data_IF_860052239062
#
_entry.id   IF_860052239062
#
_cell.length_a   1.000
_cell.length_b   1.000
_cell.length_c   1.000
_cell.angle_alpha   90.00
_cell.angle_beta   90.00
_cell.angle_gamma   90.00
#
_symmetry.space_group_name_H-M   'P 1'
#
loop_
_entity.id
_entity.type
_entity.pdbx_description
1 polymer ?
#
# COMPACT_ATOMS: atom_id res chain seq x y z
N UNK A 1 -17.77 36.50 16.42
CA UNK A 1 -17.51 35.67 15.33
C UNK A 1 -17.20 34.89 15.54
N UNK A 2 -16.75 33.27 15.92
CA UNK A 2 -15.67 32.12 16.08
C UNK A 2 -15.25 31.71 15.09
N UNK A 3 -13.92 32.07 14.89
CA UNK A 3 -13.33 31.74 13.51
C UNK A 3 -13.34 29.79 13.56
N UNK A 4 -13.14 29.66 12.21
CA UNK A 4 -13.41 27.89 12.11
C UNK A 4 -11.57 27.49 12.30
N UNK A 5 -11.55 26.92 13.69
CA UNK A 5 -10.55 25.99 13.81
C UNK A 5 -10.35 24.85 12.94
N UNK A 6 -8.98 25.52 12.21
CA UNK A 6 -8.25 24.65 11.46
C UNK A 6 -8.08 23.60 12.21
N UNK A 7 -8.84 22.46 12.73
CA UNK A 7 -8.49 21.27 13.16
C UNK A 7 -7.91 20.25 11.48
N UNK A 8 -6.45 19.69 11.69
CA UNK A 8 -5.72 19.11 11.35
C UNK A 8 -6.90 18.39 10.16
N UNK A 9 -5.98 17.46 9.36
CA UNK A 9 -6.69 16.19 8.98
C UNK A 9 -7.69 15.07 9.92
N UNK A 10 -8.66 14.99 9.65
CA UNK A 10 -9.17 13.78 10.73
C UNK A 10 -8.59 12.72 10.48
N UNK A 11 -8.30 11.62 11.53
CA UNK A 11 -8.50 9.90 11.03
C UNK A 11 -9.35 9.38 10.40
N UNK A 12 -10.37 9.84 10.05
CA UNK A 12 -11.46 9.56 9.21
C UNK A 12 -11.76 10.09 7.92
N UNK A 13 -10.55 10.88 7.85
CA UNK A 13 -10.48 11.98 6.32
C UNK A 13 -9.49 11.18 5.51
N UNK A 14 -8.39 10.74 6.85
CA UNK A 14 -7.00 10.03 6.13
C UNK A 14 -7.28 8.98 5.28
N UNK A 15 -8.10 8.08 6.45
CA UNK A 15 -8.29 6.72 5.99
C UNK A 15 -9.45 6.48 4.82
N UNK A 16 -10.44 7.65 4.64
CA UNK A 16 -11.58 7.93 3.54
C UNK A 16 -10.50 7.70 2.11
N UNK A 17 -9.32 8.98 2.30
CA UNK A 17 -8.16 8.83 0.99
C UNK A 17 -8.19 7.85 0.80
N UNK A 18 -7.52 6.93 1.76
CA UNK A 18 -6.73 5.74 1.57
C UNK A 18 -7.83 4.92 0.84
N UNK A 19 -9.13 4.75 1.27
CA UNK A 19 -9.79 3.40 1.09
C UNK A 19 -10.59 3.95 -0.44
N UNK A 20 -10.75 5.00 -1.01
CA UNK A 20 -10.85 5.71 -2.06
C UNK A 20 -9.82 5.49 -3.22
N UNK A 21 -8.29 5.34 -2.74
CA UNK A 21 -7.52 5.21 -3.26
C UNK A 21 -7.27 3.59 -3.88
N UNK A 22 -7.11 2.78 -2.86
CA UNK A 22 -7.01 1.44 -2.86
C UNK A 22 -8.50 0.95 -3.67
N UNK A 23 -9.56 1.35 -3.85
CA UNK A 23 -10.50 1.45 -4.42
C UNK A 23 -10.39 1.02 -5.80
N UNK A 24 -9.65 2.53 -6.21
CA UNK A 24 -9.65 3.13 -7.38
C UNK A 24 -8.11 2.11 -8.24
N UNK A 25 -7.15 1.62 -7.02
CA UNK A 25 -5.94 0.69 -7.37
C UNK A 25 -6.63 -0.41 -7.96
N UNK A 26 -7.70 -1.56 -7.13
CA UNK A 26 -8.18 -2.30 -7.31
C UNK A 26 -9.20 -2.52 -8.49
N UNK A 27 -9.92 -1.01 -8.69
CA UNK A 27 -10.66 -1.27 -10.23
C UNK A 27 -9.49 -1.66 -11.44
N UNK A 28 -8.70 -0.42 -11.22
CA UNK A 28 -7.69 -0.34 -12.60
C UNK A 28 -6.65 -1.53 -12.71
N UNK A 29 -6.14 -2.24 -11.61
CA UNK A 29 -5.38 -3.02 -11.33
C UNK A 29 -6.15 -4.90 -11.85
N UNK A 30 -7.07 -4.57 -11.33
CA UNK A 30 -7.75 -5.84 -11.32
C UNK A 30 -8.38 -5.80 -13.13
N UNK A 31 -8.68 -4.55 -13.75
CA UNK A 31 -9.20 -4.57 -14.78
C UNK A 31 -8.28 -5.13 -15.49
N UNK A 32 -6.88 -4.33 -15.70
CA UNK A 32 -6.04 -4.13 -16.16
C UNK A 32 -5.26 -6.11 -16.16
N UNK A 33 -5.46 -6.34 -15.58
CA UNK A 33 -5.37 -8.02 -14.99
C UNK A 33 -6.08 -8.99 -15.64
N UNK A 34 -7.35 -8.41 -15.74
CA UNK A 34 -8.56 -9.54 -16.35
C UNK A 34 -8.37 -9.42 -18.26
N UNK A 35 -8.32 -7.87 -18.50
CA UNK A 35 -8.20 -7.73 -19.68
C UNK A 35 -6.73 -8.32 -20.19
N UNK A 36 -5.82 -8.61 -19.78
CA UNK A 36 -4.92 -8.95 -20.16
C UNK A 36 -4.66 -10.39 -20.00
N UNK A 37 -5.33 -11.12 -19.02
CA UNK A 37 -5.61 -12.45 -19.44
C UNK A 37 -6.57 -13.22 -20.43
N UNK A 38 -7.64 -12.19 -20.55
CA UNK A 38 -8.33 -12.42 -21.74
C UNK A 38 -7.57 -12.16 -22.82
N UNK A 39 -6.78 -11.43 -23.14
CA UNK A 39 -6.00 -10.99 -24.02
C UNK A 39 -5.09 -12.99 -24.09
N UNK A 40 -4.31 -13.21 -23.56
CA UNK A 40 -3.15 -14.46 -23.21
C UNK A 40 -4.48 -15.70 -23.75
N UNK A 41 -5.35 -15.57 -23.69
CA UNK A 41 -6.01 -16.83 -23.62
C UNK A 41 -6.81 -16.93 -25.00
N UNK A 42 -6.80 -15.64 -25.44
CA UNK A 42 -7.23 -15.50 -27.14
C UNK A 42 -6.28 -15.56 -27.76
N UNK A 43 -4.90 -15.34 -27.49
CA UNK A 43 -3.72 -15.77 -27.84
C UNK A 43 -3.61 -16.89 -28.10
N UNK A 44 -3.87 -17.89 -27.01
CA UNK A 44 -3.48 -19.53 -26.52
C UNK A 44 -4.89 -20.34 -27.68
N UNK A 45 -5.86 -19.92 -27.99
CA UNK A 45 -7.00 -20.32 -28.71
C UNK A 45 -6.75 -20.13 -30.14
N UNK A 46 -5.62 -19.33 -30.28
CA UNK A 46 -5.40 -18.75 -32.15
C UNK A 46 -3.80 -19.18 -32.42
N UNK A 47 -3.34 -20.15 -31.53
CA UNK A 47 -1.84 -20.24 -31.60
C UNK A 47 -2.01 -22.12 -32.64
N UNK A 48 -1.24 -22.34 -32.96
CA UNK A 48 -1.31 -23.79 -34.12
C UNK A 48 -0.32 -25.02 -33.76
N UNK A 49 0.63 -24.22 -32.41
CA UNK A 49 1.48 -25.25 -32.08
C UNK A 49 0.37 -25.43 -30.67
N UNK A 50 0.14 -26.90 -30.02
CA UNK A 50 -0.22 -27.04 -29.29
C UNK A 50 0.40 -26.91 -27.65
N UNK A 51 2.18 -26.70 -27.51
CA UNK A 51 2.41 -27.05 -26.18
C UNK A 51 2.53 -25.09 -25.84
N UNK A 52 2.26 -24.15 -27.17
CA UNK A 52 2.94 -22.98 -26.72
C UNK A 52 1.20 -22.66 -26.53
N UNK A 53 0.11 -22.79 -27.08
CA UNK A 53 -1.03 -22.65 -26.84
C UNK A 53 -1.54 -23.19 -25.55
N UNK A 54 -1.54 -23.81 -24.93
CA UNK A 54 -1.74 -24.92 -23.48
C UNK A 54 -0.93 -23.63 -22.54
N UNK A 55 0.13 -23.28 -23.08
CA UNK A 55 0.83 -22.48 -21.99
C UNK A 55 0.01 -20.92 -21.94
N UNK A 56 -0.34 -20.40 -22.77
CA UNK A 56 -0.74 -19.11 -23.18
C UNK A 56 -2.02 -18.86 -22.62
N UNK A 57 -2.91 -19.95 -22.81
CA UNK A 57 -4.61 -20.62 -22.63
C UNK A 57 -4.53 -20.42 -20.73
N UNK A 58 -3.44 -21.20 -20.06
CA UNK A 58 -3.64 -21.59 -18.80
C UNK A 58 -2.86 -20.51 -18.01
N UNK A 59 -1.78 -19.56 -18.13
CA UNK A 59 -1.29 -18.39 -18.13
C UNK A 59 -2.49 -17.22 -18.12
N UNK A 60 -3.12 -17.14 -19.30
CA UNK A 60 -4.46 -16.17 -19.21
C UNK A 60 -5.42 -16.43 -18.24
N UNK A 61 -5.94 -17.73 -18.71
CA UNK A 61 -6.81 -18.32 -17.13
C UNK A 61 -6.30 -18.06 -15.44
N UNK A 62 -5.17 -18.02 -15.69
CA UNK A 62 -4.63 -17.80 -14.21
C UNK A 62 -4.89 -16.05 -13.79
N UNK A 63 -4.45 -15.51 -14.74
CA UNK A 63 -4.64 -13.75 -14.91
C UNK A 63 -5.47 -13.14 -14.80
N UNK A 64 -6.52 -14.06 -15.39
CA UNK A 64 -8.14 -13.58 -15.16
C UNK A 64 -8.79 -13.46 -14.34
N UNK A 65 -8.64 -15.15 -13.87
CA UNK A 65 -8.88 -15.55 -12.42
C UNK A 65 -8.52 -14.16 -11.73
N UNK A 66 -7.13 -14.27 -11.25
CA UNK A 66 -6.47 -13.08 -10.39
C UNK A 66 -7.21 -11.74 -10.68
N UNK A 67 -7.55 -11.33 -11.94
CA UNK A 67 -7.89 -9.90 -11.90
C UNK A 67 -9.46 -9.63 -11.25
N UNK A 68 -10.58 -10.83 -11.55
CA UNK A 68 -11.68 -10.96 -11.70
C UNK A 68 -11.87 -10.92 -10.11
N UNK A 69 -11.26 -11.66 -9.36
CA UNK A 69 -10.88 -11.95 -7.34
C UNK A 69 -10.59 -10.37 -7.21
N UNK A 70 -9.40 -9.64 -8.05
CA UNK A 70 -9.16 -8.51 -7.24
C UNK A 70 -10.43 -7.05 -7.68
N UNK A 71 -11.32 -7.52 -8.89
CA UNK A 71 -12.25 -6.56 -9.09
C UNK A 71 -13.55 -6.59 -7.80
N UNK A 72 -13.29 -7.95 -7.52
CA UNK A 72 -14.69 -8.06 -7.01
C UNK A 72 -14.70 -8.42 -5.22
N UNK A 73 -13.41 -8.46 -4.76
CA UNK A 73 -13.30 -8.27 -3.10
C UNK A 73 -12.59 -7.26 -2.89
N UNK A 74 -13.31 -6.66 -1.60
CA UNK A 74 -12.45 -5.09 -1.36
C UNK A 74 -11.58 -5.36 -0.82
N UNK A 75 -10.49 -4.19 -1.02
CA UNK A 75 -9.50 -3.89 0.25
C UNK A 75 -9.68 -4.01 1.59
N UNK A 76 -8.56 -3.80 2.74
CA UNK A 76 -9.05 -4.09 3.94
C UNK A 76 -9.17 -2.96 4.28
N UNK A 77 -8.43 -1.59 3.73
CA UNK A 77 -8.79 -0.24 3.91
C UNK A 77 -10.31 0.32 3.52
N UNK A 78 -10.83 -0.28 2.57
CA UNK A 78 -12.08 -0.14 1.58
C UNK A 78 -13.16 -0.50 2.69
N UNK A 79 -13.20 -1.96 3.24
CA UNK A 79 -13.30 -2.65 3.98
C UNK A 79 -13.67 -1.81 5.32
N UNK A 80 -12.39 -1.90 6.36
CA UNK A 80 -12.95 -0.80 7.29
C UNK A 80 -13.39 0.21 7.41
N UNK A 81 -13.29 1.59 6.02
CA UNK A 81 -13.67 2.67 6.78
C UNK A 81 -15.36 2.40 5.97
N UNK A 82 -16.14 1.34 5.35
CA UNK A 82 -17.25 1.23 5.23
C UNK A 82 -18.02 0.72 6.96
N UNK A 83 -17.06 0.03 7.43
CA UNK A 83 -16.76 -0.01 9.01
C UNK A 83 -17.32 1.50 9.66
N UNK A 84 -16.45 2.26 9.86
CA UNK A 84 -16.15 3.47 10.65
C UNK A 84 -17.65 4.31 10.22
N UNK A 85 -17.69 4.24 8.77
CA UNK A 85 -19.13 4.79 8.10
C UNK A 85 -20.41 4.91 9.31
N UNK A 86 -20.39 2.90 9.48
CA UNK A 86 -21.92 3.21 10.71
C UNK A 86 -21.61 3.96 12.27
N UNK A 87 -20.48 3.84 12.43
CA UNK A 87 -20.26 4.59 14.08
C UNK A 87 -21.38 5.48 13.95
N UNK A 88 -22.39 5.80 14.79
CA UNK A 88 -22.82 6.99 15.22
C UNK A 88 -21.97 8.29 16.36
N UNK A 89 -21.50 7.89 16.93
CA UNK A 89 -20.72 8.63 17.88
C UNK A 89 -19.25 9.37 17.07
N UNK A 90 -19.28 10.51 17.11
CA UNK A 90 -17.99 10.87 16.47
C UNK A 90 -16.68 10.95 17.20
N UNK A 91 -16.65 10.78 18.32
CA UNK A 91 -15.13 10.27 18.99
C UNK A 91 -14.79 8.92 18.83
N UNK A 92 -16.07 8.12 19.36
CA UNK A 92 -15.54 6.66 18.56
C UNK A 92 -15.26 6.69 17.01
N UNK A 93 -15.83 7.07 16.28
CA UNK A 93 -15.44 7.23 15.19
C UNK A 93 -14.04 7.22 15.08
N UNK A 94 -13.50 8.44 15.15
CA UNK A 94 -12.10 9.23 15.16
C UNK A 94 -11.00 8.15 16.19
N UNK A 95 -11.51 7.42 17.20
CA UNK A 95 -10.47 6.78 17.89
C UNK A 95 -10.43 5.13 16.93
N UNK A 96 -11.54 4.98 16.31
CA UNK A 96 -11.45 3.94 15.82
C UNK A 96 -10.69 3.93 13.79
N UNK A 97 -10.97 4.75 13.26
CA UNK A 97 -10.29 5.58 12.03
C UNK A 97 -8.60 5.70 12.52
N UNK A 98 -8.29 6.07 13.62
CA UNK A 98 -6.85 6.16 13.81
C UNK A 98 -6.49 4.94 14.22
N UNK A 99 -6.97 3.79 14.41
CA UNK A 99 -6.39 2.69 15.10
C UNK A 99 -6.01 1.98 13.46
N UNK A 100 -7.36 2.13 12.79
CA UNK A 100 -7.01 1.67 11.17
C UNK A 100 -5.92 2.25 10.35
N UNK A 101 -5.22 3.59 10.53
CA UNK A 101 -4.88 4.85 9.88
C UNK A 101 -3.37 3.94 10.49
N UNK A 102 -3.23 3.93 11.98
CA UNK A 102 -1.63 3.57 12.49
C UNK A 102 -1.35 2.06 12.19
N UNK A 103 -2.83 1.22 11.65
CA UNK A 103 -2.55 -0.29 11.20
C UNK A 103 -1.84 -0.17 9.89
N UNK A 104 -2.60 0.30 9.13
CA UNK A 104 -2.60 0.21 7.83
C UNK A 104 -0.69 1.10 7.42
N UNK A 105 -0.55 2.23 7.92
CA UNK A 105 0.68 2.74 7.84
C UNK A 105 1.91 2.01 8.11
N UNK A 106 1.87 1.17 9.43
CA UNK A 106 3.05 0.26 10.29
C UNK A 106 3.20 -0.84 9.30
N UNK A 107 1.42 -1.66 8.72
CA UNK A 107 1.69 -2.58 7.27
C UNK A 107 2.55 -1.59 6.26
N UNK A 108 1.96 -0.73 5.84
CA UNK A 108 2.97 -0.09 4.44
C UNK A 108 4.09 -0.21 4.63
N UNK A 109 4.67 0.67 5.28
CA UNK A 109 6.36 0.59 5.91
C UNK A 109 6.67 -0.76 6.53
N UNK A 110 6.20 -1.45 6.93
CA UNK A 110 7.00 -3.25 7.06
C UNK A 110 6.96 -3.43 5.25
N UNK A 111 5.95 -3.62 4.32
CA UNK A 111 5.97 -3.73 3.25
C UNK A 111 6.96 -3.55 2.51
N UNK A 112 7.27 -2.35 2.35
CA UNK A 112 8.12 -1.58 1.58
C UNK A 112 9.21 -1.36 2.26
N UNK A 113 9.62 -2.04 3.85
CA UNK A 113 10.97 -1.81 4.20
C UNK A 113 11.28 -3.72 3.73
N UNK A 114 10.99 -4.60 3.56
CA UNK A 114 10.77 -5.56 2.99
C UNK A 114 11.03 -6.08 1.56
N UNK A 115 10.26 -5.08 0.74
CA UNK A 115 10.69 -4.83 -0.60
C UNK A 115 12.18 -4.26 -1.18
N UNK A 116 12.45 -3.11 -0.07
CA UNK A 116 13.84 -2.49 -0.10
C UNK A 116 15.14 -3.65 0.02
N UNK A 117 14.71 -4.65 1.41
CA UNK A 117 15.31 -5.66 1.48
C UNK A 117 16.07 -6.39 0.12
N UNK A 118 14.88 -7.22 -0.33
CA UNK A 118 14.61 -8.41 -0.84
C UNK A 118 15.10 -7.38 -2.57
N UNK A 119 14.76 -6.59 -2.43
CA UNK A 119 15.77 -5.61 -3.70
C UNK A 119 17.77 -5.67 -3.77
N UNK A 120 17.62 -5.14 -2.61
CA UNK A 120 19.01 -5.31 -2.00
C UNK A 120 19.84 -6.76 -2.54
N UNK A 121 19.13 -7.41 -1.52
CA UNK A 121 19.50 -8.98 -1.63
C UNK A 121 20.12 -8.72 -3.19
N UNK A 122 18.35 -8.83 -4.57
CA UNK A 122 18.74 -9.11 -5.21
C UNK A 122 19.99 -8.38 -6.31
N UNK A 123 19.97 -7.19 -5.39
CA UNK A 123 20.81 -6.32 -6.38
C UNK A 123 22.35 -6.66 -6.37
N UNK A 124 22.25 -7.16 -4.78
CA UNK A 124 23.94 -8.18 -4.28
C UNK A 124 23.86 -9.45 -5.12
N UNK A 125 22.91 -9.98 -5.36
CA UNK A 125 23.36 -11.46 -6.30
C UNK A 125 23.53 -11.45 -7.51
N UNK A 126 22.78 -10.01 -8.14
CA UNK A 126 23.09 -9.95 -9.92
C UNK A 126 24.60 -9.16 -9.74
N UNK A 127 25.27 -8.51 -8.90
CA UNK A 127 26.49 -8.45 -8.88
C UNK A 127 27.41 -8.86 -8.35
N UNK A 128 27.00 -10.02 -7.19
CA UNK A 128 28.22 -11.23 -7.33
C UNK A 128 28.27 -12.27 -8.01
N UNK A 129 27.18 -12.35 -8.85
CA UNK A 129 26.91 -13.68 -9.76
C UNK A 129 27.77 -13.08 -10.89
N UNK A 130 29.13 -13.20 -11.05
CA UNK A 130 30.04 -13.25 -12.87
C UNK A 130 29.59 -14.30 -13.67
N UNK A 131 28.61 -13.94 -14.74
CA UNK A 131 28.64 -15.07 -15.71
C UNK A 131 30.14 -15.52 -16.25
N UNK A 132 30.04 -16.45 -16.98
CA UNK A 132 31.24 -17.19 -17.54
C UNK A 132 31.47 -16.30 -18.76
N UNK A 133 32.70 -15.62 -18.96
CA UNK A 133 33.36 -14.97 -20.00
C UNK A 133 32.57 -14.94 -21.36
N UNK A 134 32.45 -16.29 -21.70
CA UNK A 134 32.10 -16.37 -23.16
C UNK A 134 30.87 -15.89 -23.78
N UNK A 135 29.95 -15.30 -23.03
CA UNK A 135 28.60 -14.71 -23.55
C UNK A 135 28.93 -13.06 -22.74
N UNK A 136 29.77 -12.27 -23.54
CA UNK A 136 29.16 -10.74 -23.27
C UNK A 136 27.96 -10.10 -22.97
N UNK A 137 26.99 -10.53 -24.05
CA UNK A 137 25.64 -10.18 -23.78
C UNK A 137 25.23 -10.58 -22.63
N UNK A 138 25.09 -11.74 -21.95
CA UNK A 138 24.44 -12.29 -20.31
C UNK A 138 24.95 -11.38 -18.99
N UNK A 139 26.50 -10.74 -19.13
CA UNK A 139 27.59 -9.86 -18.86
C UNK A 139 26.57 -8.43 -18.46
N UNK A 140 26.11 -7.68 -19.43
CA UNK A 140 25.59 -6.48 -19.28
C UNK A 140 24.01 -5.90 -18.90
N UNK A 141 23.47 -7.51 -18.84
CA UNK A 141 22.09 -7.59 -18.65
C UNK A 141 22.31 -7.76 -16.78
N UNK A 142 23.50 -8.29 -16.60
CA UNK A 142 23.38 -8.88 -14.75
C UNK A 142 23.61 -7.44 -14.27
N UNK A 143 24.03 -6.40 -14.61
CA UNK A 143 24.62 -4.73 -14.01
C UNK A 143 23.45 -4.31 -14.09
N UNK A 144 23.06 -4.41 -15.33
CA UNK A 144 21.63 -3.52 -15.82
C UNK A 144 20.37 -3.67 -14.53
N UNK A 145 20.10 -5.10 -14.37
CA UNK A 145 19.50 -5.77 -13.52
C UNK A 145 19.84 -5.42 -12.22
N UNK A 146 21.06 -5.36 -11.35
CA UNK A 146 21.78 -4.92 -10.56
C UNK A 146 21.55 -3.68 -10.14
N UNK A 147 21.93 -2.42 -11.31
CA UNK A 147 21.19 -1.48 -10.66
C UNK A 147 20.15 -0.71 -11.29
N UNK A 148 18.93 -1.53 -11.77
CA UNK A 148 17.51 -1.89 -11.40
C UNK A 148 16.90 -1.61 -10.14
N UNK A 149 17.48 -2.83 -9.56
CA UNK A 149 17.11 -3.65 -8.25
C UNK A 149 17.61 -2.48 -7.24
N UNK A 150 18.99 -2.48 -6.83
CA UNK A 150 19.98 -1.14 -6.13
C UNK A 150 19.11 0.08 -6.04
N UNK A 151 18.51 0.54 -7.73
CA UNK A 151 17.92 1.70 -7.85
C UNK A 151 16.42 1.71 -6.87
N UNK A 152 15.71 0.55 -6.81
CA UNK A 152 14.16 0.18 -6.44
C UNK A 152 14.41 0.29 -4.69
N UNK A 153 15.57 -0.32 -4.67
CA UNK A 153 15.83 -0.67 -2.79
C UNK A 153 15.96 0.75 -2.30
N UNK A 154 16.85 1.87 -2.86
CA UNK A 154 17.15 3.22 -2.56
C UNK A 154 15.61 3.96 -2.32
N UNK A 155 14.85 3.81 -3.71
CA UNK A 155 13.47 4.06 -3.44
C UNK A 155 12.81 4.01 -2.51
N UNK A 156 12.41 2.52 -2.08
CA UNK A 156 11.70 1.83 -1.06
C UNK A 156 12.33 2.13 0.31
N UNK A 157 13.65 2.54 0.70
CA UNK A 157 13.68 2.77 2.04
C UNK A 157 13.35 4.33 2.03
N UNK A 158 13.81 5.22 1.16
CA UNK A 158 13.24 6.75 1.19
C UNK A 158 12.32 7.40 1.18
N UNK A 159 11.71 6.55 0.20
CA UNK A 159 10.05 7.35 0.11
C UNK A 159 8.87 6.61 0.93
N UNK A 160 8.71 7.38 1.71
CA UNK A 160 7.33 6.91 2.36
C UNK A 160 5.95 6.56 1.77
N UNK A 161 5.03 5.86 2.13
CA UNK A 161 3.93 5.38 1.83
C UNK A 161 3.38 6.56 1.52
N UNK A 162 1.96 6.33 1.16
CA UNK A 162 1.13 7.16 1.31
C UNK A 162 0.28 7.42 2.28
N UNK A 163 0.36 6.07 3.25
CA UNK A 163 -0.30 5.81 4.23
C UNK A 163 0.35 6.24 5.81
N UNK A 164 2.05 5.66 5.66
CA UNK A 164 3.08 6.58 6.42
C UNK A 164 2.88 7.88 6.77
N UNK A 165 2.96 8.75 4.97
CA UNK A 165 2.86 10.18 5.18
C UNK A 165 1.48 10.44 5.93
N UNK A 166 0.52 10.32 5.87
CA UNK A 166 -1.03 10.51 6.52
C UNK A 166 -0.63 10.27 8.23
N UNK A 167 -0.68 9.68 8.33
CA UNK A 167 -0.08 8.96 9.77
C UNK A 167 0.62 9.92 10.17
N UNK A 168 1.80 10.89 9.34
CA UNK A 168 2.42 11.28 10.20
C UNK A 168 2.26 12.85 10.10
N UNK A 169 1.27 13.01 8.94
CA UNK A 169 0.28 14.42 8.56
C UNK A 169 -0.50 14.73 9.80
N UNK A 170 -1.22 13.81 10.01
CA UNK A 170 -2.24 13.06 11.62
C UNK A 170 -1.33 13.63 12.82
N UNK A 171 -0.55 12.62 13.45
CA UNK A 171 0.51 13.76 14.03
C UNK A 171 1.17 14.66 14.33
N UNK A 172 1.13 15.54 13.54
CA UNK A 172 1.88 16.80 12.87
C UNK A 172 0.83 17.93 13.51
N UNK A 173 -0.23 17.55 12.99
CA UNK A 173 -1.16 18.43 13.00
C UNK A 173 -2.11 17.94 14.42
N UNK A 174 -2.14 17.08 15.11
CA UNK A 174 -2.48 16.81 16.75
C UNK A 174 -1.54 17.50 17.63
N UNK A 175 -0.19 17.35 17.24
CA UNK A 175 0.88 18.12 17.96
C UNK A 175 0.35 19.25 18.11
N UNK A 176 0.55 20.11 16.93
CA UNK A 176 0.07 21.80 16.47
C UNK A 176 -1.10 22.10 17.19
N UNK A 177 -2.03 21.48 17.25
CA UNK A 177 -3.15 21.77 17.80
C UNK A 177 -3.46 21.76 19.38
N UNK A 178 -2.36 21.19 19.72
CA UNK A 178 -2.21 20.94 21.47
C UNK A 178 -2.89 19.83 22.13
N UNK A 179 -1.87 18.92 22.70
CA UNK A 179 -2.20 17.33 23.23
C UNK A 179 -3.45 17.61 24.19
N UNK A 180 -4.56 17.11 23.18
CA UNK A 180 -5.14 16.75 24.33
C UNK A 180 -5.44 15.15 24.46
N UNK A 181 -5.32 15.00 26.19
CA UNK A 181 -4.93 13.21 25.77
C UNK A 181 -6.11 13.08 27.31
N UNK A 182 -7.17 12.51 26.95
CA UNK A 182 -8.08 12.46 27.58
C UNK A 182 -7.50 11.00 28.20
N UNK A 183 -7.16 11.22 29.58
CA UNK A 183 -6.19 9.95 30.31
C UNK A 183 -7.81 9.51 30.91
N UNK A 184 -8.51 8.21 31.44
CA UNK A 184 -9.22 7.54 32.17
C UNK A 184 -8.62 7.22 33.32
N UNK A 185 -9.05 7.73 34.84
CA UNK A 185 -8.59 7.47 36.02
C UNK A 185 -9.01 6.66 36.47
N UNK A 186 -8.69 5.68 37.19
CA UNK A 186 -8.88 4.13 37.85
C UNK A 186 -10.04 4.77 38.91
N UNK A 187 -10.69 5.98 39.26
CA UNK A 187 -11.99 6.28 39.81
C UNK A 187 -13.07 6.27 38.88
N UNK A 188 -13.17 6.14 37.55
CA UNK A 188 -13.97 6.28 36.63
C UNK A 188 -14.11 7.87 36.13
N UNK A 189 -13.22 8.92 36.41
CA UNK A 189 -13.17 10.27 36.00
C UNK A 189 -12.47 10.06 35.09
N UNK A 190 -12.87 11.67 34.00
CA UNK A 190 -12.10 11.89 32.87
C UNK A 190 -11.33 13.26 33.41
N UNK A 191 -9.98 13.04 32.95
CA UNK A 191 -8.96 13.95 33.42
C UNK A 191 -8.65 14.38 31.74
N UNK A 192 -8.66 15.63 31.53
CA UNK A 192 -8.42 15.93 30.26
C UNK A 192 -7.20 16.97 30.87
N UNK A 193 -5.90 16.41 29.81
CA UNK A 193 -4.46 16.88 30.35
C UNK A 193 -4.54 17.64 29.46
N UNK A 194 -3.77 19.35 29.61
CA UNK A 194 -3.31 20.21 28.46
C UNK A 194 -2.24 20.05 29.04
N UNK A 195 -1.33 20.01 28.01
CA UNK A 195 0.23 20.15 27.60
C UNK A 195 0.04 21.71 26.86
N UNK A 196 0.56 22.76 26.97
CA UNK A 196 0.49 23.70 26.18
C UNK A 196 2.32 23.90 26.60
N UNK A 197 2.95 23.63 25.09
CA UNK A 197 3.99 23.43 24.64
C UNK A 197 4.04 25.42 24.28
N UNK A 198 4.97 26.24 25.15
CA UNK A 198 5.34 27.72 25.05
C UNK A 198 6.63 27.42 24.41
#
# INVERSE_FOLDING_TARGET
MAQPIRRGPSAESCVSTLAHDERKSRKIGGGVLTGMGCVFILIGAQSKDDDSASGAFIAGAILAGIGLYTLAVPGYVESEYNRIRRIEDPLEREEVAYTVLTHVAHKAKVERISAAISNAVYCLYNLTYRPSLSNTNDSENYYYMALLSGGLSLYYFMVESPAERMLREYQEGQKRSGSFAIIPRPDGSIAAVYTLTF
#
